data_IF_903617921547
#
_entry.id   IF_903617921547
#
_cell.length_a   1.000
_cell.length_b   1.000
_cell.length_c   1.000
_cell.angle_alpha   90.00
_cell.angle_beta   90.00
_cell.angle_gamma   90.00
#
_symmetry.space_group_name_H-M   'P 1'
#
loop_
_entity.id
_entity.type
_entity.pdbx_description
1 polymer ?
#
# COMPACT_ATOMS: atom_id res chain seq x y z
N UNK A 1 -2.13 7.32 -18.37
CA UNK A 1 -0.65 7.23 -18.64
C UNK A 1 -0.01 6.08 -17.51
N UNK A 2 0.99 5.78 -17.85
CA UNK A 2 1.57 4.66 -17.39
C UNK A 2 2.59 5.47 -16.28
N UNK A 3 2.67 4.73 -14.74
CA UNK A 3 3.48 5.12 -13.78
C UNK A 3 5.07 4.53 -14.06
N UNK A 4 4.67 2.86 -14.36
CA UNK A 4 5.54 2.13 -14.61
C UNK A 4 5.08 1.05 -15.81
N UNK A 5 5.87 -0.43 -16.00
CA UNK A 5 5.63 -1.30 -16.73
C UNK A 5 4.40 -1.60 -17.05
N UNK A 6 3.96 -2.21 -15.60
CA UNK A 6 2.53 -2.64 -15.44
C UNK A 6 1.57 -1.94 -14.62
N UNK A 7 1.94 -0.78 -14.31
CA UNK A 7 0.85 -0.02 -13.13
C UNK A 7 0.69 0.87 -14.35
N UNK A 8 -1.02 1.97 -13.67
CA UNK A 8 -1.52 3.04 -14.46
C UNK A 8 -1.43 4.17 -13.20
N UNK A 9 -1.83 5.13 -13.51
CA UNK A 9 -2.45 6.11 -12.78
C UNK A 9 -3.72 6.12 -12.69
N UNK A 10 -4.41 5.24 -13.78
CA UNK A 10 -6.00 5.07 -13.68
C UNK A 10 -5.79 3.96 -11.88
N UNK A 11 -5.44 3.41 -11.89
CA UNK A 11 -5.22 1.91 -11.24
C UNK A 11 -5.02 2.11 -9.94
N UNK A 12 -4.00 3.19 -9.31
CA UNK A 12 -3.44 3.81 -8.68
C UNK A 12 -4.31 5.12 -7.94
N UNK A 13 -5.71 5.66 -8.32
CA UNK A 13 -6.46 6.55 -8.07
C UNK A 13 -7.75 6.18 -8.25
N UNK A 14 -7.92 4.72 -8.31
CA UNK A 14 -9.48 4.34 -8.20
C UNK A 14 -9.74 4.14 -7.47
N UNK A 15 -10.83 4.41 -7.11
CA UNK A 15 -11.88 4.14 -5.79
C UNK A 15 -13.57 4.73 -6.30
N UNK A 16 -14.02 3.29 -5.23
CA UNK A 16 -15.16 2.82 -5.56
C UNK A 16 -16.32 3.86 -4.67
N UNK A 17 -15.22 4.19 -3.27
CA UNK A 17 -16.55 4.81 -2.58
C UNK A 17 -16.25 6.35 -3.12
N UNK A 18 -14.91 6.93 -3.75
CA UNK A 18 -14.75 8.28 -4.21
C UNK A 18 -15.69 8.27 -5.25
N UNK A 19 -16.13 7.24 -6.63
CA UNK A 19 -17.27 6.99 -7.14
C UNK A 19 -18.61 6.91 -6.72
N UNK A 20 -19.00 6.50 -5.84
CA UNK A 20 -20.20 6.40 -5.24
C UNK A 20 -20.19 7.56 -4.62
N UNK A 21 -19.49 8.47 -4.15
CA UNK A 21 -20.18 9.92 -3.33
C UNK A 21 -19.68 10.77 -4.60
N UNK A 22 -19.41 10.71 -5.31
CA UNK A 22 -18.85 11.93 -6.57
C UNK A 22 -17.77 12.60 -5.38
N UNK A 23 -16.42 11.93 -4.92
CA UNK A 23 -15.35 12.63 -4.66
C UNK A 23 -14.24 12.79 -5.48
N UNK A 24 -13.20 14.18 -5.96
CA UNK A 24 -12.47 14.27 -6.56
C UNK A 24 -11.31 13.00 -6.08
N UNK A 25 -11.07 12.12 -6.66
CA UNK A 25 -9.71 11.79 -6.34
C UNK A 25 -8.52 12.17 -6.94
N UNK A 26 -8.31 13.15 -8.14
CA UNK A 26 -7.40 13.22 -8.56
C UNK A 26 -5.75 13.43 -8.18
N UNK A 27 -5.03 13.11 -8.22
CA UNK A 27 -3.63 14.09 -7.48
C UNK A 27 -3.23 14.77 -8.28
N UNK A 28 -2.47 15.21 -7.81
CA UNK A 28 -1.74 16.95 -8.02
C UNK A 28 -0.01 16.48 -8.89
N UNK A 29 0.92 17.35 -9.72
CA UNK A 29 1.66 16.66 -10.49
C UNK A 29 2.98 16.06 -9.01
N UNK A 30 2.73 16.55 -8.03
CA UNK A 30 3.97 16.17 -6.77
C UNK A 30 3.56 14.63 -6.44
N UNK A 31 2.18 14.19 -6.33
CA UNK A 31 1.57 13.38 -5.60
C UNK A 31 1.60 12.35 -6.66
N UNK A 32 1.72 12.48 -8.09
CA UNK A 32 1.87 11.43 -9.38
C UNK A 32 3.24 11.38 -9.35
N UNK A 33 4.28 12.33 -8.95
CA UNK A 33 5.50 11.58 -9.30
C UNK A 33 5.79 10.75 -8.00
N UNK A 34 4.93 10.97 -6.43
CA UNK A 34 5.55 10.49 -5.59
C UNK A 34 4.67 9.01 -5.98
N UNK A 35 3.46 8.91 -6.53
CA UNK A 35 3.13 7.89 -7.30
C UNK A 35 3.75 6.65 -8.42
N UNK A 36 4.79 7.59 -8.91
CA UNK A 36 5.12 7.12 -9.72
C UNK A 36 6.82 6.13 -8.89
N UNK A 37 7.29 7.02 -8.47
CA UNK A 37 8.45 6.34 -7.47
C UNK A 37 8.06 5.08 -7.00
N UNK A 38 6.56 5.02 -6.40
CA UNK A 38 6.16 4.34 -5.59
C UNK A 38 5.87 3.00 -6.57
N UNK A 39 5.48 2.99 -7.58
CA UNK A 39 5.37 2.11 -8.72
C UNK A 39 6.80 1.47 -9.15
N UNK A 40 7.66 2.07 -9.29
CA UNK A 40 9.09 1.77 -9.64
C UNK A 40 9.99 1.16 -8.64
N UNK A 41 9.86 1.74 -7.43
CA UNK A 41 10.45 1.09 -6.61
C UNK A 41 10.22 0.20 -5.56
N UNK A 42 8.61 -0.26 -5.99
CA UNK A 42 8.20 -1.35 -4.72
C UNK A 42 7.10 -2.09 -5.56
N UNK A 43 6.17 -1.30 -6.26
CA UNK A 43 5.29 -2.39 -6.87
C UNK A 43 5.50 -2.91 -8.12
N UNK A 44 6.30 -2.39 -9.17
CA UNK A 44 6.79 -2.76 -10.21
C UNK A 44 8.05 -3.75 -10.29
N UNK A 45 8.98 -3.79 -8.83
CA UNK A 45 9.69 -5.11 -8.48
C UNK A 45 8.98 -6.25 -7.58
N UNK A 46 7.87 -5.95 -6.91
CA UNK A 46 7.03 -7.33 -6.78
C UNK A 46 6.06 -7.96 -8.32
N UNK A 47 5.98 -7.35 -8.91
CA UNK A 47 5.26 -7.46 -9.81
C UNK A 47 5.82 -8.59 -11.04
N UNK A 48 7.45 -8.29 -10.99
CA UNK A 48 8.38 -8.63 -11.64
C UNK A 48 8.83 -9.89 -11.37
N UNK A 49 8.58 -9.90 -10.05
CA UNK A 49 9.60 -10.99 -8.95
C UNK A 49 8.37 -12.16 -8.95
N UNK A 50 7.31 -12.22 -8.21
CA UNK A 50 6.26 -12.94 -8.55
C UNK A 50 5.80 -13.62 -10.34
N UNK A 51 5.78 -12.32 -11.23
CA UNK A 51 5.37 -12.77 -12.52
C UNK A 51 3.91 -12.62 -12.69
N UNK A 52 3.37 -12.31 -11.49
CA UNK A 52 1.62 -12.14 -11.48
C UNK A 52 0.99 -10.71 -11.43
N UNK A 53 -0.24 -10.42 -11.83
CA UNK A 53 -0.77 -9.52 -11.30
C UNK A 53 -0.98 -9.06 -9.77
N UNK A 54 -0.31 -7.66 -9.76
CA UNK A 54 -0.61 -7.47 -8.22
C UNK A 54 -1.96 -6.61 -8.23
N UNK A 55 -2.59 -7.23 -7.33
CA UNK A 55 -4.08 -6.26 -7.28
C UNK A 55 -3.92 -4.62 -6.45
N UNK A 56 -3.83 -3.82 -6.73
CA UNK A 56 -3.90 -2.83 -5.80
C UNK A 56 -5.71 -2.32 -5.50
N UNK A 57 -5.77 -2.50 -4.05
CA UNK A 57 -6.97 -1.87 -3.42
C UNK A 57 -7.04 -0.52 -2.84
N UNK A 58 -6.09 -0.16 -2.79
CA UNK A 58 -5.97 1.78 -2.64
C UNK A 58 -4.72 1.95 -2.70
N UNK A 59 -4.46 3.31 -3.57
CA UNK A 59 -3.21 3.58 -4.02
C UNK A 59 -3.58 5.32 -3.19
N UNK A 60 -3.77 6.35 -4.21
CA UNK A 60 -4.02 7.28 -4.10
C UNK A 60 -4.86 7.75 -3.43
N UNK A 61 -5.28 8.45 -2.13
CA UNK A 61 -6.72 9.08 -1.48
C UNK A 61 -6.43 10.68 -1.79
N UNK A 62 -7.44 11.00 -2.34
CA UNK A 62 -7.17 12.78 -2.09
C UNK A 62 -7.62 13.40 -0.55
N UNK A 63 -7.23 14.01 -0.20
CA UNK A 63 -7.79 14.77 1.60
C UNK A 63 -9.47 14.26 1.97
N UNK A 64 -10.27 15.11 0.59
CA UNK A 64 -11.41 15.01 0.59
C UNK A 64 -12.07 13.47 0.84
N UNK A 65 -11.80 12.38 0.18
CA UNK A 65 -11.91 11.14 0.05
C UNK A 65 -11.17 10.46 1.76
N UNK A 66 -10.48 10.97 2.01
CA UNK A 66 -9.64 10.55 3.39
C UNK A 66 -10.62 10.60 4.87
N UNK A 67 -10.96 12.16 4.76
CA UNK A 67 -12.40 12.21 5.49
C UNK A 67 -13.42 11.78 5.45
N UNK A 68 -13.69 11.14 4.26
CA UNK A 68 -15.42 10.22 3.84
C UNK A 68 -15.31 9.12 4.59
N UNK A 69 -13.59 8.45 4.32
CA UNK A 69 -13.65 7.00 4.58
C UNK A 69 -13.13 6.97 6.24
N UNK A 70 -12.87 8.41 6.81
CA UNK A 70 -12.57 7.82 8.30
C UNK A 70 -10.85 7.90 8.60
N UNK A 71 -10.25 8.13 7.74
CA UNK A 71 -9.11 8.14 7.64
C UNK A 71 -8.32 9.56 7.45
N UNK A 72 -6.92 9.47 8.18
CA UNK A 72 -6.02 10.76 8.58
C UNK A 72 -6.15 11.40 7.27
N UNK A 73 -6.05 12.86 7.08
CA UNK A 73 -5.62 13.33 5.99
C UNK A 73 -3.97 13.78 5.91
N UNK A 74 -3.51 13.04 6.91
CA UNK A 74 -2.12 13.10 7.06
C UNK A 74 -1.56 11.64 7.00
N UNK A 75 -2.13 11.00 5.85
CA UNK A 75 -1.59 9.39 5.88
C UNK A 75 -0.58 9.21 4.52
N UNK A 76 0.13 9.17 4.56
CA UNK A 76 0.99 8.56 3.38
C UNK A 76 0.32 8.25 2.11
N UNK A 77 -0.99 7.66 1.49
CA UNK A 77 -2.04 7.42 0.88
C UNK A 77 -2.19 8.68 0.60
N UNK A 78 -2.43 10.20 1.24
CA UNK A 78 -2.93 11.23 0.54
C UNK A 78 -1.68 12.09 0.34
N UNK A 79 -0.38 11.33 0.19
CA UNK A 79 0.80 12.42 -0.49
C UNK A 79 0.71 11.22 -2.31
N UNK A 80 0.36 10.20 -2.18
CA UNK A 80 0.56 9.34 -3.32
C UNK A 80 1.90 8.49 -2.97
N UNK A 81 2.47 8.04 -1.66
CA UNK A 81 3.33 7.68 -1.15
C UNK A 81 3.49 6.52 -0.83
N UNK A 82 1.84 5.78 -0.76
CA UNK A 82 1.46 4.33 -0.66
C UNK A 82 0.39 4.13 -1.22
N UNK A 83 0.16 2.59 -1.01
CA UNK A 83 -0.66 1.60 -1.49
C UNK A 83 -1.35 0.56 -0.55
N UNK A 84 -2.45 -0.09 -1.01
CA UNK A 84 -2.55 -1.82 -0.36
C UNK A 84 -2.59 -2.25 -1.57
N UNK A 85 -2.33 -3.76 -1.04
CA UNK A 85 -2.20 -4.47 -2.20
C UNK A 85 -1.77 -5.76 -1.83
N UNK A 86 -2.13 -6.92 -2.85
CA UNK A 86 -1.75 -7.80 -2.80
C UNK A 86 -1.56 -8.89 -3.81
N UNK A 87 -1.39 -10.32 -4.28
CA UNK A 87 -1.44 -11.45 -4.86
C UNK A 87 -2.03 -11.96 -4.59
N UNK A 88 -2.84 -12.76 -5.82
CA UNK A 88 -3.55 -13.74 -5.59
C UNK A 88 -2.86 -15.04 -5.72
N UNK A 89 -3.18 -15.72 -4.72
CA UNK A 89 -2.41 -17.14 -4.63
C UNK A 89 -0.98 -16.96 -4.04
N UNK A 90 -0.79 -16.10 -3.60
CA UNK A 90 0.18 -15.54 -2.79
C UNK A 90 0.26 -15.30 -1.40
N UNK A 91 0.77 -15.87 -0.42
CA UNK A 91 0.30 -15.85 1.20
C UNK A 91 0.88 -14.21 1.74
N UNK A 92 -0.13 -13.79 2.37
CA UNK A 92 0.57 -11.89 2.51
C UNK A 92 1.84 -11.78 2.98
N UNK A 93 1.84 -13.14 4.22
CA UNK A 93 2.90 -13.14 5.31
C UNK A 93 4.70 -13.29 4.22
N UNK A 94 4.31 -14.80 3.54
CA UNK A 94 5.44 -14.25 1.96
C UNK A 94 5.82 -13.40 1.12
N UNK A 95 4.55 -12.60 0.69
CA UNK A 95 4.91 -11.41 0.30
C UNK A 95 5.67 -10.46 0.95
N UNK A 96 5.04 -9.83 2.60
CA UNK A 96 5.53 -9.31 3.21
C UNK A 96 7.12 -9.63 3.40
N UNK A 97 7.88 -10.49 3.71
CA UNK A 97 8.76 -11.41 3.50
C UNK A 97 9.51 -10.76 2.73
N UNK A 98 9.13 -11.73 1.62
CA UNK A 98 10.10 -11.06 0.41
C UNK A 98 10.45 -9.74 0.08
N UNK A 99 9.63 -8.56 0.40
CA UNK A 99 9.67 -6.78 0.23
C UNK A 99 10.72 -6.77 1.30
N UNK A 100 10.56 -6.88 2.35
CA UNK A 100 11.41 -6.69 3.42
C UNK A 100 12.71 -6.90 3.45
N UNK A 101 12.68 -8.42 2.72
CA UNK A 101 14.38 -8.95 2.68
C UNK A 101 14.98 -8.31 1.06
N UNK A 102 13.93 -7.85 0.06
CA UNK A 102 14.66 -7.34 -1.10
C UNK A 102 14.41 -5.70 -1.73
N UNK A 103 13.58 -5.34 -0.83
CA UNK A 103 13.73 -3.65 -1.21
C UNK A 103 13.53 -3.27 -0.33
N UNK A 104 14.06 -1.57 -0.74
CA UNK A 104 14.15 -0.54 0.11
C UNK A 104 12.68 0.32 0.24
N UNK A 105 11.85 0.50 1.11
CA UNK A 105 10.82 1.05 1.57
C UNK A 105 10.78 1.99 2.76
N UNK A 106 9.88 2.81 2.60
CA UNK A 106 9.49 3.65 4.44
C UNK A 106 8.82 2.79 5.36
N UNK A 107 7.61 2.34 5.12
CA UNK A 107 6.96 1.66 5.67
C UNK A 107 6.11 1.01 5.28
N UNK A 108 6.32 -0.89 5.48
CA UNK A 108 5.65 -1.64 5.21
C UNK A 108 4.36 -2.27 6.47
N UNK A 109 3.45 -2.32 6.73
CA UNK A 109 2.45 -2.91 7.47
C UNK A 109 1.99 -4.31 6.97
N UNK A 110 1.82 -5.17 7.86
CA UNK A 110 1.04 -6.71 6.94
C UNK A 110 0.35 -6.25 8.18
N UNK A 111 -1.08 -6.08 7.51
CA UNK A 111 -2.51 -5.77 8.11
C UNK A 111 -3.38 -6.36 7.88
N UNK A 112 -3.73 -6.89 9.16
CA UNK A 112 -4.95 -7.85 9.79
C UNK A 112 -4.84 -9.72 9.12
N UNK A 113 -3.43 -9.62 9.11
CA UNK A 113 -3.22 -10.92 8.56
C UNK A 113 -3.22 -12.44 10.11
N UNK A 114 -4.11 -13.26 9.58
CA UNK A 114 -3.94 -14.44 10.47
C UNK A 114 -2.96 -15.44 9.89
N UNK A 115 -2.40 -16.04 11.24
CA UNK A 115 -1.47 -17.06 10.80
C UNK A 115 -1.91 -18.47 10.00
N UNK A 116 -3.17 -18.57 10.34
CA UNK A 116 -4.04 -20.10 9.71
C UNK A 116 -4.54 -19.43 8.58
N UNK A 117 -4.90 -18.28 8.31
CA UNK A 117 -5.42 -17.64 7.25
C UNK A 117 -4.39 -17.43 6.09
N UNK A 118 -3.41 -17.88 5.21
CA UNK A 118 -2.83 -17.43 4.22
C UNK A 118 -3.15 -16.37 3.71
N UNK A 119 -4.49 -15.95 3.16
CA UNK A 119 -4.60 -14.75 2.36
C UNK A 119 -5.41 -14.02 3.02
N UNK A 120 -5.45 -14.04 4.32
CA UNK A 120 -5.89 -12.74 4.94
C UNK A 120 -5.29 -11.38 5.18
N UNK A 121 -6.08 -10.29 5.39
CA UNK A 121 -5.24 -9.36 5.68
C UNK A 121 -4.51 -8.40 4.26
N UNK A 122 -3.81 -7.62 4.15
CA UNK A 122 -2.94 -7.46 3.09
C UNK A 122 -1.97 -6.74 3.34
N UNK A 123 -0.92 -6.04 2.18
CA UNK A 123 0.38 -5.33 2.69
C UNK A 123 0.30 -4.26 2.34
N UNK A 124 0.57 -3.34 3.03
CA UNK A 124 0.05 -1.72 3.03
C UNK A 124 1.80 -1.68 2.57
N UNK A 125 2.67 -0.80 2.33
CA UNK A 125 3.70 -0.60 1.74
C UNK A 125 3.80 1.35 1.27
N UNK A 126 4.94 1.78 1.64
CA UNK A 126 5.36 3.23 1.28
C UNK A 126 6.76 3.54 0.65
N UNK A 127 6.57 4.69 0.04
CA UNK A 127 8.00 5.03 -0.62
C UNK A 127 8.27 6.48 -0.11
N UNK A 128 9.50 6.91 0.38
CA UNK A 128 9.87 8.40 -0.03
C UNK A 128 10.87 8.86 -0.76
N UNK A 129 11.69 7.94 -0.50
CA UNK A 129 13.11 8.39 -1.29
C UNK A 129 14.28 7.53 -0.33
N UNK A 130 15.35 7.12 -1.41
CA UNK A 130 16.35 6.00 -0.13
C UNK A 130 17.15 6.84 0.51
N UNK A 131 17.04 8.25 1.30
CA UNK A 131 17.74 8.86 1.80
C UNK A 131 16.37 9.35 3.11
N UNK A 132 15.60 8.91 2.58
CA UNK A 132 14.21 9.35 3.80
C UNK A 132 13.34 8.01 4.05
N UNK A 133 14.00 6.70 3.48
CA UNK A 133 12.86 5.89 3.57
C UNK A 133 13.34 4.75 5.10
N UNK A 134 12.38 4.93 6.12
CA UNK A 134 12.64 4.25 7.53
C UNK A 134 13.24 3.15 7.91
N UNK A 135 12.52 2.38 7.04
CA UNK A 135 12.49 0.87 6.63
C UNK A 135 11.81 0.38 7.85
N UNK A 136 10.26 0.87 8.05
CA UNK A 136 9.60 0.42 9.53
C UNK A 136 8.86 -0.69 9.60
N UNK A 137 8.77 -1.77 10.12
CA UNK A 137 7.85 -3.14 9.50
C UNK A 137 7.02 -3.23 10.40
N UNK A 138 6.26 -3.29 10.07
CA UNK A 138 4.81 -3.49 11.36
C UNK A 138 3.81 -3.96 11.28
N UNK A 139 3.08 -4.96 11.80
CA UNK A 139 1.83 -5.90 11.68
C UNK A 139 0.81 -4.53 12.23
N UNK A 140 -0.47 -5.03 11.68
CA UNK A 140 -1.69 -4.31 12.81
C UNK A 140 -2.88 -5.54 12.97
N UNK A 141 -3.29 -5.10 13.88
CA UNK A 141 -4.19 -6.67 14.32
C UNK A 141 -5.28 -5.47 15.33
N UNK A 142 -6.49 -6.53 15.43
CA UNK A 142 -6.91 -5.84 16.52
C UNK A 142 -7.31 -6.39 18.14
N UNK A 143 -6.92 -5.69 19.33
CA UNK A 143 -7.04 -6.27 20.03
C UNK A 143 -8.30 -6.96 20.56
N UNK A 144 -8.56 -7.82 22.11
CA UNK A 144 -10.13 -7.72 22.42
C UNK A 144 -10.74 -6.89 22.43
N UNK A 145 -10.70 -5.64 22.47
CA UNK A 145 -11.61 -4.64 22.64
C UNK A 145 -12.43 -4.33 20.97
N UNK A 146 -11.66 -4.80 20.04
CA UNK A 146 -11.51 -4.38 18.32
C UNK A 146 -10.90 -3.23 18.14
N UNK A 147 -9.83 -2.92 18.85
CA UNK A 147 -8.96 -1.42 17.99
C UNK A 147 -8.10 -2.07 17.82
N UNK A 148 -7.29 -1.53 16.76
CA UNK A 148 -6.72 -1.47 16.12
C UNK A 148 -5.32 -1.35 16.40
N UNK A 149 -4.34 -2.05 16.47
CA UNK A 149 -3.16 -1.74 17.41
C UNK A 149 -1.74 -2.45 16.32
N UNK A 150 -0.47 -1.72 16.59
CA UNK A 150 0.19 -2.00 15.81
C UNK A 150 1.61 -2.66 16.61
N UNK A 151 2.39 -3.20 16.19
CA UNK A 151 3.69 -3.77 16.51
C UNK A 151 4.70 -4.03 15.74
N UNK A 152 6.12 -3.82 16.04
CA UNK A 152 7.10 -4.71 15.15
C UNK A 152 6.69 -5.99 14.72
N UNK A 153 6.97 -6.41 13.20
CA UNK A 153 7.00 -7.44 12.78
C UNK A 153 8.19 -7.90 12.31
N UNK A 154 8.57 -9.22 12.73
CA UNK A 154 9.84 -9.63 12.02
C UNK A 154 9.65 -10.80 11.32
N UNK A 155 9.76 -11.06 9.65
CA UNK A 155 9.01 -12.19 9.77
C UNK A 155 10.36 -13.39 9.91
N UNK A 156 9.32 -14.67 9.78
CA UNK A 156 10.03 -16.07 10.65
C UNK A 156 10.83 -16.49 9.41
#
# INVERSE_FOLDING_TARGET
MKLSKNFSLKELTASHTAERKGINNNPNDDQITALQKLCENILQPVRDHYASPVTVSSGFRSEELCVAIGSSVNSQHAKGQAADFEIFGVPNAELAKWIIENLDYDQLILEFHKTDEPNSGWIHCSYKSPSDNRKSTLRAFRNDQGKTQYEEYKPE
#
